data_IF_475120920600
#
_entry.id   IF_475120920600
#
_cell.length_a   1.000
_cell.length_b   1.000
_cell.length_c   1.000
_cell.angle_alpha   90.00
_cell.angle_beta   90.00
_cell.angle_gamma   90.00
#
_symmetry.space_group_name_H-M   'P 1'
#
loop_
_entity.id
_entity.type
_entity.pdbx_description
1 polymer ?
#
# COMPACT_ATOMS: atom_id res chain seq x y z
N UNK A 1 -4.37 1.30 -4.20
CA UNK A 1 -3.70 2.78 -3.06
C UNK A 1 -2.48 2.59 -2.91
N UNK A 2 -1.07 3.13 -3.43
CA UNK A 2 0.39 3.07 -3.08
C UNK A 2 0.65 3.19 -1.65
N UNK A 3 1.33 2.38 -1.14
CA UNK A 3 1.76 3.16 0.73
C UNK A 3 3.44 3.22 0.48
N UNK A 4 4.39 4.07 0.90
CA UNK A 4 5.56 4.22 1.37
C UNK A 4 5.18 4.53 3.04
N UNK A 5 6.31 3.04 3.29
CA UNK A 5 6.43 3.08 4.43
C UNK A 5 7.32 3.87 5.27
N UNK A 6 8.43 4.51 4.33
CA UNK A 6 9.19 5.66 5.09
C UNK A 6 9.21 7.02 3.88
N UNK A 7 8.71 8.10 4.68
CA UNK A 7 8.41 9.72 4.11
C UNK A 7 7.12 9.94 3.53
N UNK A 8 7.11 11.52 4.15
CA UNK A 8 6.21 12.41 4.06
C UNK A 8 5.71 12.30 2.34
N UNK A 9 4.31 11.80 2.37
CA UNK A 9 3.96 11.90 0.95
C UNK A 9 4.14 13.20 0.45
N UNK A 10 4.89 13.50 -0.70
CA UNK A 10 4.76 14.69 -1.30
C UNK A 10 4.37 14.27 -3.05
N UNK A 11 3.56 15.14 -3.00
CA UNK A 11 2.40 15.33 -4.56
C UNK A 11 3.15 15.29 -5.54
N UNK A 12 4.20 16.49 -5.56
CA UNK A 12 4.99 16.70 -6.41
C UNK A 12 6.42 16.03 -6.85
N UNK A 13 6.25 14.82 -5.92
CA UNK A 13 7.43 13.60 -6.33
C UNK A 13 6.27 12.22 -6.85
N UNK A 14 4.89 12.20 -6.95
CA UNK A 14 4.11 11.51 -7.78
C UNK A 14 4.94 11.23 -9.19
N UNK A 15 4.97 12.04 -10.32
CA UNK A 15 5.93 11.31 -11.27
C UNK A 15 7.54 10.39 -11.39
N UNK A 16 7.81 10.09 -10.01
CA UNK A 16 9.10 9.33 -9.93
C UNK A 16 8.70 7.53 -9.07
N UNK A 17 7.31 7.74 -8.89
CA UNK A 17 7.24 6.71 -8.38
C UNK A 17 5.92 5.66 -8.63
N UNK A 18 5.98 4.19 -8.78
CA UNK A 18 4.75 3.41 -8.86
C UNK A 18 3.30 4.43 -8.59
N UNK A 19 2.91 5.13 -7.69
CA UNK A 19 2.03 6.16 -7.71
C UNK A 19 1.95 7.02 -9.12
N UNK A 20 2.59 6.86 -10.06
CA UNK A 20 2.07 7.73 -11.18
C UNK A 20 1.11 6.60 -11.99
N UNK A 21 1.39 5.61 -12.25
CA UNK A 21 0.28 4.77 -12.55
C UNK A 21 -1.12 4.58 -11.69
N UNK A 22 -1.10 4.58 -10.66
CA UNK A 22 -2.37 4.63 -9.85
C UNK A 22 -3.21 6.10 -9.96
N UNK A 23 -2.14 7.30 -10.57
CA UNK A 23 -2.59 8.64 -9.71
C UNK A 23 -3.34 8.42 -11.75
N UNK A 24 -2.56 8.09 -12.72
CA UNK A 24 -3.27 7.74 -14.21
C UNK A 24 -4.46 7.01 -14.17
N UNK A 25 -4.54 6.42 -13.48
CA UNK A 25 -5.97 5.44 -13.66
C UNK A 25 -7.11 5.89 -12.49
N UNK A 26 -6.11 6.68 -11.64
CA UNK A 26 -7.62 7.45 -11.15
C UNK A 26 -8.34 8.96 -11.56
N UNK A 27 -6.76 9.20 -12.26
CA UNK A 27 -7.55 10.54 -13.42
C UNK A 27 -8.30 9.65 -14.77
N UNK A 28 -8.27 8.98 -14.84
CA UNK A 28 -8.86 7.78 -16.01
C UNK A 28 -10.30 7.71 -15.32
N UNK A 29 -10.49 7.24 -13.98
CA UNK A 29 -11.66 7.23 -12.98
C UNK A 29 -12.34 8.65 -12.90
N UNK A 30 -11.62 9.11 -12.96
CA UNK A 30 -11.95 10.93 -12.67
C UNK A 30 -12.62 11.35 -14.42
N UNK A 31 -12.10 10.84 -15.43
CA UNK A 31 -12.86 11.58 -16.42
C UNK A 31 -13.52 10.52 -17.14
N UNK A 32 -13.51 9.37 -16.40
CA UNK A 32 -15.15 8.44 -16.91
C UNK A 32 -16.49 8.80 -16.19
N UNK A 33 -16.27 9.63 -15.03
CA UNK A 33 -17.59 10.70 -14.39
C UNK A 33 -17.59 10.99 -15.26
N UNK A 34 -19.39 10.46 -15.27
CA UNK A 34 -20.07 11.03 -16.44
C UNK A 34 -20.24 12.58 -16.33
N UNK A 35 -21.09 13.67 -16.79
CA UNK A 35 -21.76 14.76 -16.95
C UNK A 35 -22.53 15.13 -15.59
N UNK A 36 -23.39 13.73 -15.69
CA UNK A 36 -24.70 13.42 -14.39
C UNK A 36 -23.91 13.51 -13.10
N UNK A 37 -22.98 12.43 -13.26
CA UNK A 37 -22.24 12.13 -11.76
C UNK A 37 -21.39 13.16 -11.16
N UNK A 38 -20.78 14.07 -12.27
CA UNK A 38 -20.27 15.60 -11.82
C UNK A 38 -21.27 16.48 -10.98
N UNK A 39 -22.64 16.69 -11.72
CA UNK A 39 -23.38 17.15 -11.36
C UNK A 39 -24.33 16.77 -10.03
N UNK A 40 -24.32 15.56 -10.10
CA UNK A 40 -24.65 14.61 -8.65
C UNK A 40 -23.87 15.25 -7.62
N UNK A 41 -22.49 15.11 -7.64
CA UNK A 41 -21.61 15.39 -6.77
C UNK A 41 -21.48 16.76 -6.23
N UNK A 42 -21.79 17.59 -7.21
CA UNK A 42 -22.06 19.16 -6.94
C UNK A 42 -23.20 19.20 -6.58
N UNK A 43 -24.26 19.15 -6.51
CA UNK A 43 -25.67 18.65 -6.53
C UNK A 43 -25.59 18.51 -4.58
N UNK A 44 -24.99 17.63 -4.56
CA UNK A 44 -24.68 17.07 -2.94
C UNK A 44 -23.80 17.74 -2.12
N UNK A 45 -22.98 18.26 -2.64
CA UNK A 45 -22.08 19.34 -2.04
C UNK A 45 -23.31 20.62 -1.34
N UNK A 46 -23.72 21.07 -2.50
CA UNK A 46 -24.80 22.06 -2.47
C UNK A 46 -25.82 22.05 -2.10
N UNK A 47 -26.38 20.79 -1.28
CA UNK A 47 -27.44 19.82 -0.58
C UNK A 47 -26.90 20.43 0.85
N UNK A 48 -25.55 19.85 1.02
CA UNK A 48 -24.81 20.30 1.89
C UNK A 48 -24.85 21.61 2.43
N UNK A 49 -24.11 22.65 1.42
CA UNK A 49 -24.14 23.95 1.69
C UNK A 49 -25.53 24.16 2.30
N UNK A 50 -26.56 24.21 1.59
CA UNK A 50 -27.77 24.55 1.31
C UNK A 50 -28.39 24.16 2.35
N UNK A 51 -28.50 22.41 2.73
CA UNK A 51 -28.94 21.79 4.03
C UNK A 51 -29.02 22.54 5.39
N UNK A 52 -27.77 23.02 5.53
CA UNK A 52 -27.29 24.01 6.59
C UNK A 52 -28.21 25.32 6.98
N UNK A 53 -29.35 25.41 6.01
CA UNK A 53 -29.41 26.93 5.46
C UNK A 53 -31.31 26.74 5.71
N UNK A 54 -31.63 25.77 6.07
CA UNK A 54 -33.56 25.48 5.61
C UNK A 54 -33.83 24.51 7.01
N UNK A 55 -33.78 25.16 8.33
CA UNK A 55 -34.68 24.94 9.09
C UNK A 55 -35.49 25.62 9.90
N UNK A 56 -37.02 25.96 9.47
CA UNK A 56 -37.55 26.65 10.70
C UNK A 56 -37.51 27.19 12.17
N UNK A 57 -37.52 28.47 12.50
CA UNK A 57 -38.12 28.68 14.05
C UNK A 57 -37.14 28.89 14.52
N UNK A 58 -35.65 28.95 14.37
CA UNK A 58 -34.24 29.37 15.54
C UNK A 58 -33.39 29.93 14.34
N UNK A 59 -33.27 31.13 14.94
CA UNK A 59 -31.63 31.64 13.71
C UNK A 59 -30.67 30.24 13.21
N UNK A 60 -31.20 29.64 12.09
CA UNK A 60 -30.30 28.94 11.18
C UNK A 60 -28.78 29.17 11.51
N UNK A 61 -28.45 29.94 11.74
CA UNK A 61 -27.10 30.33 11.24
C UNK A 61 -26.87 30.10 12.84
N UNK A 62 -27.40 30.07 13.93
CA UNK A 62 -26.56 29.61 15.52
C UNK A 62 -26.82 28.26 15.38
N UNK A 63 -27.03 27.41 14.78
CA UNK A 63 -27.84 26.06 14.54
C UNK A 63 -26.74 25.69 13.17
N UNK A 64 -26.29 26.36 12.75
CA UNK A 64 -25.19 25.38 11.68
C UNK A 64 -23.80 26.30 12.23
N UNK A 65 -23.70 27.03 12.79
CA UNK A 65 -22.29 27.45 13.36
C UNK A 65 -22.01 26.37 14.66
N UNK A 66 -23.40 25.84 15.44
CA UNK A 66 -22.82 24.52 16.34
C UNK A 66 -22.93 23.52 16.02
N UNK A 67 -23.39 22.88 14.70
CA UNK A 67 -23.41 21.92 13.50
C UNK A 67 -21.82 22.04 13.45
N UNK A 68 -21.47 22.72 12.60
CA UNK A 68 -20.08 22.87 12.38
C UNK A 68 -18.79 22.90 13.18
N UNK A 69 -19.06 23.21 14.82
CA UNK A 69 -18.28 23.25 15.65
C UNK A 69 -18.40 22.05 15.80
N UNK A 70 -19.57 21.07 16.07
CA UNK A 70 -19.55 19.83 16.81
C UNK A 70 -19.41 19.10 15.48
N UNK A 71 -19.34 18.72 14.60
CA UNK A 71 -18.34 17.93 13.42
C UNK A 71 -17.04 18.20 13.46
N UNK A 72 -16.56 19.32 13.99
CA UNK A 72 -14.90 19.74 13.85
C UNK A 72 -14.51 19.13 15.69
N UNK A 73 -15.26 19.04 16.17
CA UNK A 73 -14.85 18.46 17.77
C UNK A 73 -15.01 16.69 17.38
N UNK A 74 -15.40 16.00 16.71
CA UNK A 74 -15.75 14.60 16.21
C UNK A 74 -14.60 14.49 15.44
N UNK A 75 -14.28 15.39 14.65
CA UNK A 75 -12.50 15.27 14.07
C UNK A 75 -11.73 15.51 14.82
N UNK A 76 -11.34 16.31 15.59
CA UNK A 76 -10.32 16.25 16.46
C UNK A 76 -10.30 15.15 17.27
N UNK A 77 -11.60 14.19 17.93
CA UNK A 77 -11.53 13.42 18.59
C UNK A 77 -10.89 12.00 18.69
N UNK A 78 -11.74 11.78 17.11
CA UNK A 78 -11.66 10.73 16.41
C UNK A 78 -10.32 10.51 15.41
N UNK A 79 -9.60 12.04 14.82
CA UNK A 79 -8.58 12.17 13.92
C UNK A 79 -9.11 12.24 12.44
N UNK A 80 -8.30 12.14 11.73
CA UNK A 80 -8.32 12.92 10.45
C UNK A 80 -9.23 12.24 9.23
N UNK A 81 -8.81 11.08 9.85
CA UNK A 81 -9.37 9.45 9.04
C UNK A 81 -11.06 9.64 9.05
N UNK A 82 -11.44 9.98 9.79
CA UNK A 82 -13.29 10.12 10.03
C UNK A 82 -13.59 11.37 9.28
N UNK A 83 -14.83 10.58 8.18
CA UNK A 83 -15.36 11.42 7.65
C UNK A 83 -16.67 11.62 8.66
N UNK A 84 -16.80 12.90 8.90
CA UNK A 84 -18.01 13.78 10.26
C UNK A 84 -19.05 14.41 8.97
N UNK A 85 -20.41 14.03 8.55
CA UNK A 85 -21.00 15.03 7.93
C UNK A 85 -22.39 14.95 8.50
N UNK A 86 -23.52 15.67 8.48
CA UNK A 86 -25.09 15.73 8.38
C UNK A 86 -25.41 14.61 8.27
N UNK A 87 -26.35 13.56 8.59
CA UNK A 87 -27.06 12.43 7.71
C UNK A 87 -27.40 12.28 6.28
N UNK A 88 -27.45 13.89 5.84
CA UNK A 88 -28.60 14.51 5.02
C UNK A 88 -27.35 13.50 3.57
N UNK A 89 -25.91 13.86 4.53
CA UNK A 89 -24.95 14.20 2.94
C UNK A 89 -24.62 12.89 2.39
N UNK A 90 -25.25 12.24 3.37
CA UNK A 90 -24.97 10.48 2.88
C UNK A 90 -26.23 9.76 2.18
N UNK A 91 -27.02 10.71 1.90
CA UNK A 91 -28.64 9.97 1.48
C UNK A 91 -27.94 9.80 0.17
N UNK A 92 -27.91 8.38 -0.20
CA UNK A 92 -27.77 7.89 -1.69
C UNK A 92 -25.87 7.91 -1.63
N UNK A 93 -25.20 7.83 -0.93
CA UNK A 93 -23.95 7.50 -0.82
C UNK A 93 -23.72 6.08 -0.69
N UNK A 94 -22.40 5.88 -1.65
CA UNK A 94 -22.30 3.99 -1.13
C UNK A 94 -21.87 3.70 0.07
N UNK A 95 -21.75 4.72 1.02
CA UNK A 95 -21.25 4.47 2.64
C UNK A 95 -22.01 4.13 3.53
N UNK A 96 -23.43 4.34 3.05
CA UNK A 96 -25.03 4.26 4.41
C UNK A 96 -25.61 3.52 3.16
N UNK A 97 -25.99 2.27 3.65
CA UNK A 97 -27.47 2.01 2.80
C UNK A 97 -29.09 2.43 3.46
N UNK A 98 -29.34 1.99 2.20
CA UNK A 98 -30.55 3.04 2.88
C UNK A 98 -31.38 2.38 4.40
N UNK A 99 -31.12 1.08 4.73
CA UNK A 99 -31.76 0.32 5.90
C UNK A 99 -31.09 1.46 7.11
N UNK A 100 -29.87 1.50 6.77
CA UNK A 100 -29.33 2.31 8.34
C UNK A 100 -29.58 4.00 7.69
N UNK A 101 -29.69 4.54 6.86
CA UNK A 101 -29.96 6.22 6.58
C UNK A 101 -31.51 5.65 7.22
N UNK A 102 -32.62 5.09 6.93
CA UNK A 102 -33.43 5.17 7.67
C UNK A 102 -33.92 5.19 9.48
N UNK A 103 -32.96 4.19 9.54
CA UNK A 103 -32.61 3.94 10.95
C UNK A 103 -32.13 5.04 11.73
N UNK A 104 -31.38 5.98 11.34
CA UNK A 104 -30.52 7.10 12.06
C UNK A 104 -31.20 8.37 12.01
N UNK A 105 -32.50 7.92 10.93
CA UNK A 105 -33.26 9.24 10.60
C UNK A 105 -34.81 9.22 11.23
N UNK A 106 -35.11 8.14 11.63
CA UNK A 106 -35.89 7.62 12.36
C UNK A 106 -35.57 7.92 14.03
N UNK A 107 -34.59 7.70 14.23
CA UNK A 107 -34.04 8.13 15.84
C UNK A 107 -33.96 9.61 16.44
N UNK A 108 -33.47 10.09 15.20
CA UNK A 108 -32.76 11.21 15.22
C UNK A 108 -34.20 12.57 15.35
N UNK A 109 -35.58 11.88 14.50
CA UNK A 109 -37.00 12.65 14.15
C UNK A 109 -36.87 13.86 13.39
N UNK A 110 -37.90 14.20 12.91
CA UNK A 110 -38.07 15.48 12.01
C UNK A 110 -37.19 16.92 12.32
N UNK A 111 -37.00 17.12 13.58
CA UNK A 111 -36.50 18.14 13.88
C UNK A 111 -35.28 18.34 14.72
N UNK A 112 -34.18 17.37 14.28
CA UNK A 112 -32.95 16.79 14.82
C UNK A 112 -32.16 16.85 13.51
N UNK A 113 -31.34 17.68 14.63
CA UNK A 113 -30.03 17.21 13.17
C UNK A 113 -28.89 15.87 14.00
N UNK A 114 -28.85 14.77 12.78
CA UNK A 114 -28.45 13.57 13.02
C UNK A 114 -26.50 14.30 12.45
N UNK A 115 -25.51 13.60 13.04
CA UNK A 115 -24.49 13.74 12.75
C UNK A 115 -23.60 12.54 12.58
N UNK A 116 -23.24 12.14 11.17
CA UNK A 116 -22.63 10.71 10.82
C UNK A 116 -21.30 10.93 10.70
N UNK A 117 -20.18 9.97 11.93
CA UNK A 117 -18.91 10.25 11.81
C UNK A 117 -18.87 8.39 11.20
N UNK A 118 -17.85 8.95 10.06
CA UNK A 118 -17.99 7.25 9.03
C UNK A 118 -16.30 7.27 9.17
N UNK A 119 -15.40 6.04 9.76
CA UNK A 119 -14.26 5.90 9.42
C UNK A 119 -14.07 4.08 9.08
N UNK A 120 -12.74 4.36 8.43
CA UNK A 120 -12.78 2.60 7.60
C UNK A 120 -11.39 2.16 8.62
N UNK A 121 -11.84 1.11 8.86
CA UNK A 121 -10.60 0.02 9.78
C UNK A 121 -10.15 -0.75 8.50
N UNK A 122 -8.54 -0.64 9.00
CA UNK A 122 -8.55 -2.38 8.16
C UNK A 122 -8.23 -3.76 8.90
N UNK A 123 -9.15 -4.25 8.64
CA UNK A 123 -8.63 -5.70 9.61
C UNK A 123 -8.06 -6.45 8.64
N UNK A 124 -7.67 -5.95 7.54
CA UNK A 124 -6.77 -7.36 7.07
C UNK A 124 -5.29 -7.54 7.73
N UNK A 125 -4.46 -9.08 7.66
CA UNK A 125 -3.52 -9.43 7.52
C UNK A 125 -2.49 -8.23 7.16
N UNK A 126 -1.05 -8.08 7.45
CA UNK A 126 -0.13 -7.27 7.04
C UNK A 126 1.10 -8.13 7.62
N UNK A 127 2.01 -7.98 6.80
CA UNK A 127 3.48 -7.94 7.40
C UNK A 127 4.47 -7.11 6.63
N UNK A 128 5.33 -6.41 7.47
CA UNK A 128 5.56 -5.46 6.84
C UNK A 128 7.18 -6.22 5.87
N UNK A 129 7.88 -5.14 5.45
CA UNK A 129 9.28 -5.64 4.53
C UNK A 129 10.04 -6.21 5.54
N UNK A 130 10.69 -7.35 5.35
CA UNK A 130 11.93 -7.81 5.73
C UNK A 130 13.38 -7.36 5.27
N UNK A 131 12.92 -6.66 4.11
CA UNK A 131 14.59 -6.24 3.78
C UNK A 131 14.31 -4.74 4.09
N UNK A 132 15.91 -4.44 4.70
CA UNK A 132 15.41 -2.93 4.59
C UNK A 132 16.78 -2.05 3.87
N UNK A 133 17.40 -2.91 3.09
CA UNK A 133 18.33 -2.38 2.20
C UNK A 133 17.75 -2.13 0.97
N UNK A 134 18.21 -0.74 0.27
CA UNK A 134 17.62 -0.24 -0.79
C UNK A 134 19.40 -0.49 -1.62
N UNK A 135 19.73 -1.56 -2.21
CA UNK A 135 20.99 -1.39 -3.22
C UNK A 135 20.53 -1.62 -4.72
N UNK A 136 21.55 -0.93 -5.51
CA UNK A 136 21.33 -1.29 -6.71
C UNK A 136 22.51 -1.47 -8.15
N UNK A 137 22.26 -1.64 -8.76
CA UNK A 137 22.84 -2.31 -9.87
C UNK A 137 24.46 -1.65 -10.39
N UNK A 138 24.62 -0.56 -9.65
CA UNK A 138 26.05 0.36 -10.02
C UNK A 138 26.92 0.52 -8.82
N UNK A 139 27.72 1.38 -8.87
CA UNK A 139 28.58 1.80 -7.79
C UNK A 139 30.08 0.86 -7.33
N UNK A 140 29.56 0.32 -6.53
CA UNK A 140 30.10 -0.30 -5.34
C UNK A 140 29.59 -1.99 -6.32
N UNK A 141 28.31 -2.16 -6.22
CA UNK A 141 27.78 -3.02 -6.71
C UNK A 141 28.45 -3.92 -8.06
N UNK A 142 28.77 -2.94 -9.42
CA UNK A 142 29.33 -3.25 -10.30
C UNK A 142 30.25 -3.17 -10.33
N UNK A 143 31.48 -2.94 -8.96
CA UNK A 143 33.04 -2.46 -9.46
C UNK A 143 33.29 -3.35 -10.35
N UNK A 144 33.31 -4.80 -9.86
CA UNK A 144 34.38 -6.09 -10.93
C UNK A 144 33.21 -6.34 -12.30
N UNK A 145 32.44 -5.51 -12.40
CA UNK A 145 31.59 -6.35 -13.48
C UNK A 145 32.25 -5.78 -14.42
N UNK A 146 32.05 -6.64 -15.65
CA UNK A 146 32.94 -6.08 -17.23
C UNK A 146 31.78 -5.00 -17.70
N UNK A 147 30.82 -4.57 -17.38
CA UNK A 147 29.97 -3.48 -18.33
C UNK A 147 29.78 -2.47 -17.00
N UNK A 148 30.53 -2.86 -15.61
CA UNK A 148 29.70 -1.65 -14.44
C UNK A 148 28.74 -1.86 -14.06
N UNK A 149 28.08 -3.00 -14.33
CA UNK A 149 26.67 -3.56 -14.07
C UNK A 149 26.93 -4.53 -13.13
N UNK A 150 26.24 -4.77 -12.10
CA UNK A 150 26.08 -5.86 -10.96
C UNK A 150 25.04 -7.12 -11.78
N UNK A 151 24.07 -6.44 -12.19
CA UNK A 151 22.59 -6.86 -12.57
C UNK A 151 21.75 -7.28 -11.67
N UNK A 152 20.52 -7.23 -12.04
CA UNK A 152 18.95 -7.48 -10.83
C UNK A 152 19.64 -8.88 -10.53
N UNK A 153 19.34 -9.92 -11.14
CA UNK A 153 19.68 -10.98 -10.32
C UNK A 153 20.80 -10.78 -8.77
N UNK A 154 22.25 -10.29 -9.37
CA UNK A 154 23.23 -10.18 -8.53
C UNK A 154 22.34 -9.30 -6.93
N UNK A 155 21.95 -8.64 -7.56
CA UNK A 155 21.48 -7.35 -6.04
C UNK A 155 20.24 -8.51 -5.56
N UNK A 156 19.16 -8.81 -6.28
CA UNK A 156 18.02 -9.66 -5.49
C UNK A 156 18.90 -10.41 -4.94
N UNK A 157 19.76 -11.46 -5.30
CA UNK A 157 20.11 -12.45 -4.30
C UNK A 157 20.98 -11.93 -2.83
N UNK A 158 21.75 -10.93 -3.33
CA UNK A 158 23.25 -9.76 -2.51
C UNK A 158 22.20 -9.79 -1.19
N UNK A 159 20.89 -9.04 -1.57
CA UNK A 159 20.09 -8.76 -0.20
C UNK A 159 19.19 -9.91 0.55
N UNK A 160 19.28 -10.96 -0.40
CA UNK A 160 18.66 -12.13 0.36
C UNK A 160 19.88 -12.72 1.34
N UNK A 161 20.94 -12.67 0.61
CA UNK A 161 22.34 -13.40 1.84
C UNK A 161 22.25 -12.19 2.56
N UNK A 162 22.35 -11.02 2.62
CA UNK A 162 22.22 -10.02 3.31
C UNK A 162 21.31 -9.89 4.70
N UNK A 163 20.22 -10.68 4.29
CA UNK A 163 18.93 -11.06 5.30
C UNK A 163 19.60 -11.87 5.96
N UNK A 164 19.39 -13.16 5.44
CA UNK A 164 19.80 -13.92 6.00
C UNK A 164 21.41 -14.21 6.74
N UNK A 165 22.48 -13.14 6.11
CA UNK A 165 23.69 -13.33 6.98
C UNK A 165 24.34 -14.89 6.82
N UNK A 166 24.21 -15.23 5.40
CA UNK A 166 24.93 -16.39 5.22
C UNK A 166 25.01 -16.48 3.50
N UNK A 167 26.31 -17.02 3.49
CA UNK A 167 27.56 -18.36 4.27
C UNK A 167 28.27 -17.32 5.24
N UNK A 168 28.28 -17.94 6.54
CA UNK A 168 29.35 -16.91 7.39
C UNK A 168 30.92 -16.88 7.21
N UNK A 169 31.04 -16.85 5.80
CA UNK A 169 32.44 -16.52 5.62
C UNK A 169 32.54 -14.84 5.19
N UNK A 170 31.50 -14.65 4.77
CA UNK A 170 30.87 -12.64 4.94
C UNK A 170 31.39 -12.30 5.77
N UNK A 171 32.18 -10.78 6.28
CA UNK A 171 31.76 -10.44 7.27
C UNK A 171 30.27 -9.28 6.91
N UNK A 172 29.60 -9.75 7.64
CA UNK A 172 28.31 -9.25 7.33
C UNK A 172 27.95 -8.11 8.05
N UNK A 173 28.57 -7.42 8.78
CA UNK A 173 28.29 -6.45 10.17
C UNK A 173 28.90 -5.35 8.69
N UNK A 174 30.16 -5.81 8.45
CA UNK A 174 30.93 -4.15 7.14
C UNK A 174 30.08 -4.39 6.37
N UNK A 175 29.27 -5.39 5.38
CA UNK A 175 28.31 -5.01 4.79
C UNK A 175 26.97 -4.53 4.55
N UNK A 176 26.71 -4.29 5.85
CA UNK A 176 25.56 -3.88 6.41
C UNK A 176 25.65 -2.11 7.13
N UNK A 177 27.02 -2.31 7.35
CA UNK A 177 27.31 -1.21 8.01
C UNK A 177 27.08 0.16 7.06
N UNK A 178 28.07 0.57 5.50
CA UNK A 178 27.95 0.82 4.67
C UNK A 178 27.87 0.37 3.20
N UNK A 179 27.23 0.09 2.72
CA UNK A 179 27.06 -1.14 1.42
C UNK A 179 27.75 -0.50 -0.01
N UNK A 180 27.32 1.10 0.47
CA UNK A 180 27.83 1.95 -0.94
C UNK A 180 29.24 2.23 -1.17
N UNK A 181 30.19 1.92 -0.50
CA UNK A 181 31.90 2.15 -0.74
C UNK A 181 32.16 1.15 0.17
N UNK A 182 31.40 0.29 0.67
CA UNK A 182 32.35 -1.31 1.19
C UNK A 182 32.94 -2.50 0.60
N UNK A 183 34.11 -2.30 0.18
CA UNK A 183 34.87 -3.68 -0.64
C UNK A 183 34.33 -4.70 -0.52
N UNK A 184 33.81 -4.93 0.84
CA UNK A 184 32.86 -6.31 1.01
C UNK A 184 31.67 -6.72 0.53
N UNK A 185 30.99 -5.61 0.22
CA UNK A 185 30.43 -5.32 -0.80
C UNK A 185 30.46 -6.10 -2.21
N UNK A 186 31.57 -5.13 -2.71
CA UNK A 186 32.48 -5.52 -4.07
C UNK A 186 32.38 -6.92 -4.15
N UNK A 187 33.35 -7.79 -3.14
CA UNK A 187 34.01 -8.82 -3.09
C UNK A 187 32.51 -9.92 -3.40
N UNK A 188 31.21 -9.60 -2.48
CA UNK A 188 29.90 -10.40 -2.77
C UNK A 188 29.59 -10.20 -3.77
N UNK A 189 29.37 -9.21 -4.57
CA UNK A 189 28.66 -8.75 -5.22
C UNK A 189 29.45 -9.95 -6.55
N UNK A 190 30.98 -9.62 -6.68
CA UNK A 190 31.40 -10.28 -7.51
C UNK A 190 31.23 -12.05 -7.64
N UNK A 191 31.79 -12.23 -5.86
CA UNK A 191 31.32 -13.86 -5.91
C UNK A 191 29.89 -14.56 -6.56
N UNK A 192 28.66 -13.65 -6.08
CA UNK A 192 27.21 -13.89 -6.89
C UNK A 192 27.44 -13.75 -8.48
N UNK A 193 28.05 -12.92 -9.14
CA UNK A 193 28.07 -12.92 -10.46
C UNK A 193 29.07 -14.07 -11.19
N UNK A 194 30.03 -14.73 -10.66
CA UNK A 194 30.44 -15.91 -10.63
C UNK A 194 29.89 -16.77 -11.30
N UNK A 195 29.40 -17.29 -10.08
CA UNK A 195 28.49 -18.56 -9.33
C UNK A 195 26.99 -18.53 -10.21
N UNK A 196 26.47 -16.97 -10.55
CA UNK A 196 25.60 -17.04 -11.53
C UNK A 196 25.80 -17.22 -13.19
N UNK A 197 26.70 -17.27 -13.44
CA UNK A 197 27.34 -17.37 -14.58
C UNK A 197 26.84 -15.90 -15.31
N UNK A 198 26.57 -14.71 -14.64
CA UNK A 198 26.15 -13.67 -15.36
C UNK A 198 27.04 -13.50 -16.81
N UNK A 199 25.79 -13.03 -17.72
CA UNK A 199 26.67 -12.61 -19.02
C UNK A 199 26.24 -11.14 -19.01
N UNK A 200 27.82 -10.30 -19.74
CA UNK A 200 27.49 -9.26 -19.95
C UNK A 200 27.39 -8.93 -21.32
N UNK A 201 26.52 -7.60 -21.64
CA UNK A 201 26.38 -7.16 -22.84
C UNK A 201 26.38 -5.77 -23.01
N UNK A 202 26.94 -4.99 -23.48
CA UNK A 202 27.07 -3.26 -23.67
C UNK A 202 26.25 -2.83 -22.55
N UNK A 203 24.90 -3.12 -22.75
CA UNK A 203 24.05 -2.00 -21.65
C UNK A 203 23.11 -3.36 -20.67
N UNK A 204 23.34 -4.54 -21.11
CA UNK A 204 22.60 -5.53 -20.32
C UNK A 204 23.69 -6.93 -19.85
N UNK A 205 22.86 -7.27 -18.70
CA UNK A 205 23.26 -8.45 -17.63
C UNK A 205 22.07 -9.09 -18.08
N UNK A 206 22.58 -10.58 -17.89
CA UNK A 206 21.72 -11.89 -17.64
C UNK A 206 22.05 -12.73 -17.05
N UNK A 207 21.26 -13.63 -16.42
CA UNK A 207 21.40 -15.34 -15.81
C UNK A 207 20.22 -15.94 -16.20
N UNK A 208 20.34 -17.07 -15.94
CA UNK A 208 19.15 -18.41 -16.29
C UNK A 208 18.44 -18.80 -14.52
N UNK A 209 17.45 -18.85 -14.74
CA UNK A 209 16.66 -19.22 -13.56
C UNK A 209 17.64 -20.42 -12.44
N UNK A 210 17.92 -21.43 -13.82
CA UNK A 210 19.00 -22.74 -13.46
C UNK A 210 20.20 -21.99 -12.71
N UNK A 211 20.98 -21.22 -13.37
CA UNK A 211 22.29 -20.54 -12.94
C UNK A 211 22.03 -20.25 -11.83
N UNK A 212 21.15 -19.44 -11.52
CA UNK A 212 20.57 -18.48 -10.50
C UNK A 212 20.58 -19.58 -8.69
N UNK A 213 19.35 -20.38 -8.98
CA UNK A 213 19.55 -21.62 -8.21
C UNK A 213 20.55 -22.58 -7.77
N UNK A 214 21.23 -22.66 -9.02
CA UNK A 214 22.87 -23.35 -8.97
C UNK A 214 23.98 -22.97 -8.10
N UNK A 215 23.89 -21.42 -8.60
CA UNK A 215 24.65 -20.91 -7.73
C UNK A 215 24.40 -20.27 -6.50
N UNK A 216 23.07 -20.43 -5.73
CA UNK A 216 22.78 -19.94 -4.36
C UNK A 216 23.29 -21.35 -3.69
N UNK A 217 22.55 -22.79 -4.41
CA UNK A 217 22.82 -23.96 -3.67
C UNK A 217 24.30 -24.15 -3.60
N UNK A 218 25.70 -23.20 -4.32
CA UNK A 218 27.04 -23.68 -4.26
C UNK A 218 27.42 -22.87 -3.00
N UNK A 219 26.82 -21.42 -2.63
CA UNK A 219 26.47 -20.98 -1.06
C UNK A 219 26.59 -21.70 -0.20
N UNK A 220 25.68 -22.49 -0.18
CA UNK A 220 25.25 -23.69 0.74
C UNK A 220 23.47 -23.70 1.13
N UNK A 221 22.69 -22.58 0.17
CA UNK A 221 21.39 -22.90 0.24
C UNK A 221 20.82 -23.56 0.01
N UNK A 222 19.76 -24.25 0.59
CA UNK A 222 18.82 -25.08 0.16
C UNK A 222 17.68 -23.79 -0.69
N UNK A 223 17.61 -24.41 -1.93
CA UNK A 223 16.64 -23.72 -2.75
C UNK A 223 15.64 -24.31 -3.79
N UNK A 224 13.96 -24.27 -3.16
CA UNK A 224 13.13 -24.55 -4.11
C UNK A 224 12.53 -23.77 -4.79
N UNK A 225 11.74 -23.76 -6.45
CA UNK A 225 11.20 -23.05 -7.09
C UNK A 225 9.95 -23.08 -7.16
N UNK A 226 8.91 -22.13 -7.50
CA UNK A 226 7.35 -22.24 -7.28
C UNK A 226 7.16 -21.02 -8.53
N UNK A 227 6.03 -21.51 -8.63
CA UNK A 227 5.39 -20.30 -9.72
C UNK A 227 4.17 -20.21 -9.56
N UNK A 228 3.87 -19.53 -8.13
CA UNK A 228 2.72 -18.91 -7.46
C UNK A 228 2.56 -17.22 -8.03
N UNK A 229 0.81 -17.75 -8.87
CA UNK A 229 0.74 -16.28 -9.26
C UNK A 229 0.57 -14.76 -8.04
N UNK A 230 0.14 -15.45 -6.59
CA UNK A 230 0.01 -14.30 -5.67
C UNK A 230 0.94 -14.66 -4.95
N UNK A 231 1.99 -13.51 -5.19
CA UNK A 231 3.47 -13.17 -4.10
C UNK A 231 3.33 -13.55 -2.78
N UNK A 232 2.29 -12.80 -2.43
CA UNK A 232 1.95 -12.50 -0.91
C UNK A 232 1.36 -13.99 -0.34
N UNK A 233 1.00 -15.01 -0.88
CA UNK A 233 1.00 -16.48 -0.15
C UNK A 233 2.34 -16.67 -0.01
N UNK A 234 2.74 -16.56 -0.66
CA UNK A 234 4.92 -17.17 -0.14
C UNK A 234 5.34 -15.92 0.78
N UNK A 235 4.93 -15.19 1.09
CA UNK A 235 5.33 -14.68 2.25
C UNK A 235 4.48 -15.07 3.51
N UNK A 236 3.08 -15.06 3.38
CA UNK A 236 2.26 -15.45 4.43
C UNK A 236 2.53 -17.31 4.65
N UNK A 237 3.04 -17.88 3.87
CA UNK A 237 3.48 -19.55 3.74
C UNK A 237 4.99 -19.48 4.55
N UNK A 238 5.92 -18.76 4.26
CA UNK A 238 7.20 -18.94 4.89
C UNK A 238 7.56 -17.88 5.94
N UNK A 239 7.11 -16.45 5.87
CA UNK A 239 7.56 -15.83 6.56
C UNK A 239 8.76 -15.36 6.35
N UNK A 240 9.19 -15.06 5.58
CA UNK A 240 10.41 -14.35 4.80
C UNK A 240 10.70 -14.24 3.67
N UNK A 241 11.67 -13.21 3.15
CA UNK A 241 11.87 -12.43 1.65
C UNK A 241 12.45 -14.02 0.89
N UNK A 242 12.11 -13.82 -0.26
CA UNK A 242 11.95 -14.29 -1.52
C UNK A 242 12.54 -13.98 -2.95
N UNK A 243 13.12 -14.79 -3.14
CA UNK A 243 13.56 -14.23 -4.62
C UNK A 243 12.54 -14.12 -5.77
N UNK A 244 12.43 -13.01 -6.39
CA UNK A 244 11.41 -13.01 -8.02
C UNK A 244 11.98 -12.98 -8.90
N UNK A 245 11.62 -13.40 -10.42
CA UNK A 245 12.18 -12.66 -11.41
C UNK A 245 10.87 -13.14 -12.95
N UNK A 246 10.64 -12.38 -13.53
CA UNK A 246 9.65 -11.76 -14.29
C UNK A 246 10.27 -11.74 -16.04
N UNK A 247 9.64 -11.62 -16.56
CA UNK A 247 9.60 -10.97 -18.32
C UNK A 247 8.60 -9.91 -18.57
N UNK A 248 8.99 -9.00 -19.42
CA UNK A 248 7.62 -7.95 -19.33
C UNK A 248 7.12 -8.54 -21.04
N UNK A 249 6.63 -7.72 -21.55
CA UNK A 249 5.78 -7.78 -22.98
C UNK A 249 6.79 -8.00 -23.87
N UNK A 250 7.93 -7.04 -23.51
CA UNK A 250 8.99 -7.35 -24.96
C UNK A 250 9.89 -8.35 -24.37
N UNK A 251 9.94 -9.19 -23.63
CA UNK A 251 10.76 -10.42 -22.96
C UNK A 251 11.89 -9.78 -22.93
N UNK A 252 12.04 -8.80 -22.21
CA UNK A 252 12.61 -8.17 -21.09
C UNK A 252 12.81 -8.67 -19.81
N UNK A 253 13.73 -9.22 -19.35
CA UNK A 253 13.73 -9.84 -17.45
C UNK A 253 14.22 -9.15 -16.63
N UNK A 254 13.51 -9.03 -15.59
CA UNK A 254 14.17 -8.67 -14.32
C UNK A 254 14.05 -9.66 -12.92
N UNK A 255 14.68 -9.30 -11.91
CA UNK A 255 15.23 -10.21 -10.72
C UNK A 255 14.84 -8.74 -9.68
N UNK A 256 14.09 -9.66 -8.46
CA UNK A 256 13.82 -8.74 -7.13
C UNK A 256 13.41 -9.63 -6.29
N UNK A 257 13.41 -8.55 -4.94
CA UNK A 257 12.42 -9.40 -3.79
C UNK A 257 11.83 -9.40 -3.72
N UNK A 258 10.34 -10.15 -3.40
CA UNK A 258 9.06 -9.70 -2.95
C UNK A 258 9.56 -10.46 -0.90
N UNK A 259 9.40 -9.44 0.13
CA UNK A 259 9.55 -9.18 1.11
C UNK A 259 8.48 -8.86 2.13
N UNK A 260 6.84 -8.59 1.80
CA UNK A 260 5.71 -8.27 2.55
C UNK A 260 4.69 -8.35 1.89
N UNK A 261 3.66 -7.78 2.63
CA UNK A 261 2.42 -7.66 1.43
C UNK A 261 1.34 -6.90 2.68
N UNK A 262 0.22 -6.27 2.47
CA UNK A 262 -0.85 -5.78 2.89
C UNK A 262 -1.73 -5.80 2.74
N UNK A 263 -2.74 -6.32 3.37
CA UNK A 263 -4.17 -6.66 2.91
C UNK A 263 -5.02 -5.38 3.48
N UNK A 264 -5.80 -5.29 2.08
CA UNK A 264 -6.77 -3.83 2.02
C UNK A 264 -8.29 -4.97 2.36
N UNK A 265 -8.49 -4.84 4.34
CA UNK A 265 -9.87 -5.65 4.33
C UNK A 265 -10.55 -4.50 5.26
N UNK A 266 -11.77 -4.03 4.64
CA UNK A 266 -12.02 -2.92 5.50
C UNK A 266 -13.45 -2.85 5.72
N UNK A 267 -13.49 -2.63 7.27
CA UNK A 267 -14.77 -2.57 8.06
C UNK A 267 -14.96 -0.75 7.81
N UNK A 268 -16.04 -0.45 7.49
CA UNK A 268 -16.78 1.03 8.09
C UNK A 268 -17.37 0.63 9.17
N UNK A 269 -17.28 1.67 10.27
CA UNK A 269 -17.90 2.05 11.44
C UNK A 269 -18.71 3.34 11.25
N UNK A 270 -19.87 3.31 12.24
CA UNK A 270 -20.33 4.39 12.46
C UNK A 270 -20.55 4.89 13.84
N UNK A 271 -20.15 6.57 13.63
CA UNK A 271 -20.56 6.95 15.32
C UNK A 271 -21.89 7.61 14.84
N UNK A 272 -22.89 7.92 15.30
CA UNK A 272 -24.32 8.86 15.00
C UNK A 272 -24.25 9.45 16.62
N UNK A 273 -24.19 10.67 16.12
CA UNK A 273 -24.97 11.80 17.43
C UNK A 273 -26.43 12.04 16.90
N UNK A 274 -26.96 13.18 17.71
CA UNK A 274 -28.81 13.20 17.35
C UNK A 274 -28.62 14.38 18.23
N UNK A 275 -28.70 15.65 17.73
CA UNK A 275 -29.02 16.71 18.94
C UNK A 275 -30.55 16.73 18.82
N UNK A 276 -31.11 16.55 20.47
CA UNK A 276 -32.36 16.70 21.42
C UNK A 276 -32.38 17.43 21.99
N UNK A 277 -33.32 17.88 22.01
CA UNK A 277 -33.69 19.13 23.10
C UNK A 277 -35.15 19.17 23.21
N UNK A 278 -35.22 19.52 25.23
CA UNK A 278 -36.76 20.23 25.57
C UNK A 278 -36.51 21.35 25.79
N UNK A 279 -37.68 22.16 25.59
CA UNK A 279 -38.10 23.39 25.54
C UNK A 279 -36.91 24.38 26.39
N UNK A 280 -36.22 24.61 25.17
CA UNK A 280 -35.53 25.69 25.60
C UNK A 280 -33.86 25.26 25.58
N UNK A 281 -33.29 24.01 25.24
CA UNK A 281 -31.88 23.79 25.41
C UNK A 281 -31.77 22.54 24.24
N UNK A 282 -30.90 22.49 23.32
CA UNK A 282 -30.39 21.57 22.51
C UNK A 282 -28.98 21.08 22.83
N UNK A 283 -28.77 19.69 23.17
CA UNK A 283 -27.79 19.14 22.98
C UNK A 283 -27.42 18.01 22.32
N UNK A 284 -26.13 18.00 21.65
CA UNK A 284 -26.01 16.74 20.79
C UNK A 284 -25.70 15.57 22.00
N UNK A 285 -26.36 14.26 21.24
CA UNK A 285 -26.36 13.17 22.65
C UNK A 285 -25.74 12.16 21.16
N UNK A 286 -24.34 11.10 21.93
CA UNK A 286 -24.08 9.93 20.98
C UNK A 286 -24.62 9.04 21.51
N UNK A 287 -25.27 8.42 20.20
CA UNK A 287 -25.48 6.90 20.64
C UNK A 287 -24.41 6.01 20.61
N UNK A 288 -24.27 5.54 21.98
CA UNK A 288 -22.81 4.83 22.58
C UNK A 288 -22.78 3.48 21.41
N UNK A 289 -23.84 3.02 20.46
CA UNK A 289 -23.53 2.04 19.94
C UNK A 289 -22.92 1.87 18.55
N UNK A 290 -21.89 2.09 18.34
CA UNK A 290 -20.96 1.22 17.07
C UNK A 290 -21.61 0.80 16.34
N UNK A 291 -22.24 1.20 15.17
CA UNK A 291 -22.72 0.31 13.93
C UNK A 291 -21.19 -0.08 12.90
N UNK A 292 -21.73 -1.03 12.46
CA UNK A 292 -20.20 -1.76 11.68
C UNK A 292 -21.28 -1.75 10.44
N UNK A 293 -21.24 -1.51 9.50
CA UNK A 293 -21.85 -1.59 7.79
C UNK A 293 -21.66 -3.14 8.10
N UNK A 294 -22.85 -4.02 7.66
CA UNK A 294 -22.40 -5.72 8.11
C UNK A 294 -21.62 -6.28 7.35
N UNK A 295 -21.13 -7.49 6.59
CA UNK A 295 -20.79 -8.76 5.93
C UNK A 295 -20.45 -8.13 4.61
N UNK A 296 -20.81 -7.18 3.96
CA UNK A 296 -20.00 -6.83 2.70
C UNK A 296 -18.44 -6.41 3.13
N UNK A 297 -18.14 -8.08 3.66
CA UNK A 297 -16.51 -7.36 3.25
C UNK A 297 -16.07 -7.27 2.00
N UNK A 298 -15.49 -6.50 1.50
CA UNK A 298 -14.49 -5.98 0.17
C UNK A 298 -13.67 -6.50 0.68
N UNK A 299 -12.82 -7.58 0.22
CA UNK A 299 -11.89 -7.98 0.13
C UNK A 299 -11.58 -7.07 -1.04
N UNK A 300 -10.56 -6.02 -0.68
CA UNK A 300 -10.56 -5.02 -1.83
C UNK A 300 -8.97 -5.52 -2.19
N UNK A 301 -8.03 -5.80 -1.81
CA UNK A 301 -7.09 -6.10 -2.69
C UNK A 301 -5.91 -6.36 -1.48
N UNK A 302 -5.29 -7.47 -2.07
CA UNK A 302 -3.68 -7.94 -1.27
C UNK A 302 -2.49 -7.05 -1.92
N UNK A 303 -1.57 -6.43 -1.66
CA UNK A 303 -0.41 -6.03 -2.20
C UNK A 303 0.84 -6.70 -1.65
N UNK A 304 2.21 -6.69 -2.40
CA UNK A 304 3.17 -7.56 -2.07
C UNK A 304 3.67 -6.98 -2.45
N UNK A 305 4.65 -6.39 -1.07
CA UNK A 305 5.98 -5.35 -1.60
C UNK A 305 7.34 -6.10 -2.31
N UNK A 306 7.65 -5.27 -3.48
CA UNK A 306 8.65 -5.27 -4.42
C UNK A 306 9.87 -4.47 -3.95
N UNK A 307 11.06 -5.03 -3.51
CA UNK A 307 12.45 -4.11 -3.78
C UNK A 307 13.06 -4.56 -4.84
N UNK A 308 12.66 -3.71 -6.45
CA UNK A 308 13.27 -3.85 -6.80
C UNK A 308 14.82 -3.97 -7.56
N UNK A 309 15.73 -3.62 -6.25
CA UNK A 309 16.86 -3.38 -6.35
C UNK A 309 17.46 -2.42 -7.74
N UNK A 310 16.89 -1.05 -7.32
CA UNK A 310 17.00 0.02 -7.98
C UNK A 310 17.64 1.29 -6.71
N UNK A 311 17.92 1.10 -6.27
CA UNK A 311 18.68 1.97 -5.70
C UNK A 311 17.40 2.33 -4.21
N UNK A 312 16.40 2.00 -3.91
CA UNK A 312 14.99 1.88 -3.60
C UNK A 312 13.53 2.93 -4.20
N UNK A 313 14.55 3.04 -5.65
CA UNK A 313 13.32 3.52 -6.41
C UNK A 313 12.39 2.96 -7.03
N UNK A 314 11.38 2.86 -6.68
CA UNK A 314 10.13 2.50 -6.77
C UNK A 314 9.82 1.03 -5.85
N UNK A 315 10.38 0.60 -5.02
CA UNK A 315 10.56 -0.19 -4.15
C UNK A 315 8.96 0.23 -3.47
N UNK A 316 7.95 -0.59 -3.30
CA UNK A 316 6.58 -0.60 -2.78
C UNK A 316 5.59 -1.57 -2.54
N UNK A 317 4.42 -1.01 -2.46
CA UNK A 317 3.08 -2.38 -2.74
C UNK A 317 2.27 -1.97 -4.00
N UNK A 318 2.28 -3.19 -4.62
CA UNK A 318 1.61 -3.37 -5.67
C UNK A 318 1.03 -4.75 -5.54
N UNK A 319 0.00 -4.55 -6.84
CA UNK A 319 -1.22 -6.00 -6.84
C UNK A 319 -0.21 -6.73 -7.35
N UNK A 320 0.11 -6.63 -8.67
CA UNK A 320 1.00 -7.76 -9.43
C UNK A 320 2.15 -6.75 -10.11
N UNK A 321 3.20 -7.30 -10.21
CA UNK A 321 4.37 -6.53 -11.33
C UNK A 321 4.22 -5.81 -12.15
N UNK A 322 3.94 -4.44 -11.94
CA UNK A 322 3.52 -3.42 -12.60
C UNK A 322 4.24 -3.44 -14.68
N UNK A 323 5.67 -4.16 -14.61
CA UNK A 323 6.00 -4.53 -15.63
C UNK A 323 6.33 -5.89 -16.40
N UNK A 324 7.02 -6.87 -15.23
CA UNK A 324 7.90 -8.25 -15.27
C UNK A 324 6.40 -9.56 -14.71
N UNK A 325 5.77 -8.99 -15.57
CA UNK A 325 4.06 -9.78 -15.25
C UNK A 325 4.34 -11.13 -15.87
N UNK A 326 5.05 -11.51 -16.95
CA UNK A 326 4.61 -12.41 -17.48
C UNK A 326 6.14 -13.45 -16.91
N UNK A 327 6.03 -14.95 -16.89
CA UNK A 327 6.89 -16.40 -16.90
C UNK A 327 7.66 -15.78 -15.48
N UNK A 328 6.37 -15.45 -14.40
CA UNK A 328 7.15 -15.28 -12.99
C UNK A 328 7.85 -16.55 -12.06
N UNK A 329 8.56 -16.65 -11.97
CA UNK A 329 9.31 -17.55 -11.18
C UNK A 329 9.83 -16.85 -9.65
N UNK A 330 9.42 -17.77 -8.46
CA UNK A 330 10.10 -17.66 -7.04
C UNK A 330 10.73 -18.81 -6.85
N UNK A 331 11.99 -17.90 -6.29
CA UNK A 331 13.11 -18.61 -5.47
C UNK A 331 12.53 -18.61 -4.10
N UNK A 332 12.37 -20.29 -3.23
CA UNK A 332 12.53 -20.06 -1.73
C UNK A 332 13.78 -20.73 -1.20
N UNK A 333 14.73 -19.76 -0.47
CA UNK A 333 16.11 -19.84 -0.02
C UNK A 333 15.96 -20.43 1.23
N UNK A 334 16.42 -21.07 1.82
CA UNK A 334 17.02 -22.08 3.69
C UNK A 334 18.30 -22.25 3.66
N UNK A 335 18.30 -21.64 4.71
CA UNK A 335 19.99 -22.04 5.64
C UNK A 335 19.98 -23.11 5.82
N UNK A 336 21.21 -24.19 6.16
CA UNK A 336 21.44 -25.47 6.61
C UNK A 336 20.93 -25.14 8.06
N UNK A 337 20.31 -25.86 8.48
CA UNK A 337 20.26 -25.89 10.51
C UNK A 337 21.75 -26.18 11.04
#
# INVERSE_FOLDING_TARGET
MAYSSKGNFNINNINKTGISIWRDNLSYSQEELTKEEKDSNRRLWNIYESSSLKSRAMDDTEKTAALNKRMAEIHEEFGMSIDVRPLIAFKGSDFINNSYYEMFKNKGGSEFYTIVGVYKKNLGPQIDPYITTQWGQQGVFGKYAVNKFAGCTVIAAGQLMNYFQYPKTYDWNAIASNCYINESVAVLSKDIQDRFKVKYEENKTSSTISNVKEGLKSFGYSVSETDEIFAYRLIEKYHKPLYEQGVDDDGDGHAWVIDGYITFDYQYYYIVEYLRGNSGSYRYERDNTIYSAGDDNMVVSVLTHYNWGWDGREDGYYVTPPKYKNKLKQLNLSIPQ
#
